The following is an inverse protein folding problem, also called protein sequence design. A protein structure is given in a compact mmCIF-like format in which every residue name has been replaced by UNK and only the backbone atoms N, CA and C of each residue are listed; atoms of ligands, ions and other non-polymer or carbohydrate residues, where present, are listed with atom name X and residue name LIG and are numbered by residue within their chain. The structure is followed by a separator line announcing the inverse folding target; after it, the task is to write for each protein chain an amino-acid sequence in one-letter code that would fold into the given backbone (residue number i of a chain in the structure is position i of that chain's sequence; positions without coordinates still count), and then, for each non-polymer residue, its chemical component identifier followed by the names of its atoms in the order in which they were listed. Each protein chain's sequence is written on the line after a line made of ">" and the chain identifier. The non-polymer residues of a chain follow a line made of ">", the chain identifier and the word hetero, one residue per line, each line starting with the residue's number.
data_IF_073554828822
#
_entry.id   IF_073554828822
#
_cell.length_a   1.000
_cell.length_b   1.000
_cell.length_c   1.000
_cell.angle_alpha   90.00
_cell.angle_beta   90.00
_cell.angle_gamma   90.00
#
_symmetry.space_group_name_H-M   'P 1'
#
loop_
_entity.id
_entity.type
_entity.pdbx_description
1 polymer ?
#
# COMPACT_ATOMS: atom_id res chain seq x y z
N UNK A 1 9.86 7.35 39.74
CA UNK A 1 9.72 6.62 40.80
C UNK A 1 11.16 6.04 41.07
N UNK A 2 12.20 6.13 39.98
CA UNK A 2 13.00 4.54 39.87
C UNK A 2 14.49 5.27 40.83
N UNK A 3 14.63 6.27 41.29
CA UNK A 3 15.77 6.87 41.84
C UNK A 3 15.66 6.46 43.46
N UNK A 4 14.95 6.36 44.20
CA UNK A 4 14.71 6.13 45.63
C UNK A 4 15.35 4.63 45.66
N UNK A 5 14.69 3.94 44.99
CA UNK A 5 15.03 2.40 45.20
C UNK A 5 16.68 2.10 44.87
N UNK A 6 17.09 2.68 43.95
CA UNK A 6 18.27 2.37 43.35
C UNK A 6 19.56 2.78 44.15
N UNK A 7 19.08 4.26 45.19
CA UNK A 7 19.40 4.48 46.33
C UNK A 7 19.70 3.66 47.63
N UNK A 8 18.71 2.70 47.74
CA UNK A 8 18.66 2.39 49.11
C UNK A 8 19.26 0.95 48.67
N UNK A 9 19.09 0.17 47.03
CA UNK A 9 20.13 -0.64 46.82
C UNK A 9 22.00 -0.64 47.04
N UNK A 10 22.25 0.67 46.38
CA UNK A 10 23.41 0.88 46.15
C UNK A 10 23.99 0.95 47.82
N UNK A 11 23.49 1.53 48.75
CA UNK A 11 24.06 1.32 50.25
C UNK A 11 24.09 0.32 50.76
N UNK A 12 23.30 -0.64 50.50
CA UNK A 12 23.37 -2.13 50.61
C UNK A 12 24.39 -2.84 50.04
N UNK A 13 24.60 -2.64 48.58
CA UNK A 13 26.35 -2.82 48.11
C UNK A 13 27.32 -2.66 48.74
N UNK A 14 27.53 -1.23 49.25
CA UNK A 14 28.32 -0.29 49.82
C UNK A 14 28.99 -1.11 51.47
N UNK A 15 27.36 -1.43 52.31
CA UNK A 15 27.69 -1.88 53.81
C UNK A 15 28.13 -3.60 53.15
N UNK A 16 28.03 -4.17 52.40
CA UNK A 16 28.45 -5.36 52.41
C UNK A 16 29.98 -5.25 51.30
N UNK A 17 30.24 -4.38 50.30
CA UNK A 17 31.48 -4.06 50.49
C UNK A 17 32.42 -3.65 51.62
N UNK A 18 32.01 -2.71 52.56
CA UNK A 18 32.88 -3.01 54.12
C UNK A 18 32.87 -4.27 54.82
N UNK A 19 32.10 -4.39 54.92
CA UNK A 19 32.10 -5.59 55.78
C UNK A 19 33.17 -7.14 54.94
N UNK A 20 33.00 -6.96 54.14
CA UNK A 20 33.61 -7.79 53.30
C UNK A 20 35.12 -7.72 53.62
N UNK A 21 35.38 -6.61 53.11
CA UNK A 21 36.75 -6.03 53.56
C UNK A 21 36.87 -5.69 54.93
N UNK A 22 36.42 -5.74 55.90
CA UNK A 22 36.57 -5.66 57.22
C UNK A 22 37.02 -7.32 57.85
N UNK A 23 36.18 -8.46 57.29
CA UNK A 23 36.52 -9.45 57.49
C UNK A 23 37.51 -10.29 56.65
N UNK A 24 38.61 -9.22 55.64
CA UNK A 24 39.25 -9.62 54.89
C UNK A 24 39.49 -10.50 53.55
N UNK A 25 37.74 -11.03 53.71
CA UNK A 25 37.32 -11.70 52.36
C UNK A 25 37.27 -11.18 50.84
N UNK A 26 38.39 -11.10 50.03
CA UNK A 26 38.54 -10.43 48.87
C UNK A 26 38.14 -11.43 47.53
N UNK A 27 37.16 -12.60 48.45
CA UNK A 27 36.77 -13.35 47.31
C UNK A 27 35.12 -12.77 47.25
N UNK A 28 34.43 -12.21 47.96
CA UNK A 28 33.61 -12.03 48.21
C UNK A 28 33.36 -10.30 47.79
N UNK A 29 34.48 -9.67 48.16
CA UNK A 29 34.95 -8.12 47.79
C UNK A 29 34.90 -8.32 46.02
N UNK A 30 35.43 -9.05 45.37
CA UNK A 30 35.51 -8.83 43.60
C UNK A 30 34.27 -9.42 43.45
N UNK A 31 33.51 -9.87 43.84
CA UNK A 31 32.21 -10.91 43.54
C UNK A 31 30.96 -9.45 43.62
N UNK A 32 31.17 -8.70 44.47
CA UNK A 32 30.17 -7.55 44.78
C UNK A 32 30.37 -6.36 43.85
N UNK A 33 32.00 -6.27 43.16
CA UNK A 33 32.27 -5.23 42.31
C UNK A 33 32.11 -5.54 41.37
N UNK A 34 32.35 -7.32 40.42
CA UNK A 34 32.26 -7.68 39.25
C UNK A 34 30.13 -7.43 38.97
N UNK A 35 29.60 -7.76 39.98
CA UNK A 35 27.63 -7.19 40.03
C UNK A 35 27.84 -5.89 40.00
N UNK A 36 28.31 -5.17 40.61
CA UNK A 36 27.82 -3.45 40.34
C UNK A 36 28.35 -3.19 38.90
N UNK A 37 29.52 -4.05 38.63
CA UNK A 37 30.10 -3.54 37.29
C UNK A 37 29.18 -3.71 35.88
N UNK A 38 28.86 -5.15 35.84
CA UNK A 38 27.92 -5.40 35.71
C UNK A 38 26.69 -4.55 34.94
N UNK A 39 26.06 -4.36 36.38
CA UNK A 39 24.56 -3.71 36.59
C UNK A 39 24.78 -2.17 36.38
N UNK A 40 26.04 -1.72 36.27
CA UNK A 40 26.17 -0.27 35.39
C UNK A 40 26.27 -0.59 33.75
N UNK A 41 27.17 -1.41 33.17
CA UNK A 41 26.87 -1.74 32.18
C UNK A 41 25.78 -2.08 31.44
N UNK A 42 24.57 -2.96 31.92
CA UNK A 42 24.14 -3.20 31.56
C UNK A 42 22.78 -2.00 31.62
N UNK A 43 22.71 -0.68 32.76
CA UNK A 43 22.00 0.29 32.80
C UNK A 43 22.57 0.93 31.73
N UNK A 44 23.44 1.44 30.83
CA UNK A 44 24.28 2.11 30.67
C UNK A 44 23.81 1.56 28.86
N UNK A 45 23.70 0.31 28.52
CA UNK A 45 23.01 -0.25 27.38
C UNK A 45 21.86 -0.32 27.07
N UNK A 46 20.45 -0.59 28.36
CA UNK A 46 19.26 0.10 28.09
C UNK A 46 19.46 1.20 27.76
N UNK A 47 19.79 2.33 28.74
CA UNK A 47 20.03 3.84 28.13
C UNK A 47 20.13 4.09 26.70
N UNK A 48 21.09 3.82 26.37
CA UNK A 48 21.38 3.66 24.96
C UNK A 48 20.54 3.42 23.70
N UNK A 49 19.81 1.73 24.25
CA UNK A 49 18.83 1.39 23.08
C UNK A 49 18.07 2.36 23.39
N UNK A 50 17.44 2.60 24.35
CA UNK A 50 15.85 3.67 24.77
C UNK A 50 16.35 4.94 23.78
N UNK A 51 17.28 5.55 24.57
CA UNK A 51 17.56 6.62 23.17
C UNK A 51 18.13 6.62 21.91
N UNK A 52 18.65 5.38 21.52
CA UNK A 52 18.60 4.78 19.97
C UNK A 52 16.81 4.46 19.59
N UNK A 53 15.99 3.85 20.11
CA UNK A 53 15.06 3.63 19.70
C UNK A 53 14.15 5.33 19.62
N UNK A 54 14.26 5.55 20.89
CA UNK A 54 13.71 7.42 21.01
C UNK A 54 14.09 8.33 19.96
N UNK A 55 15.22 8.38 19.44
CA UNK A 55 15.76 8.94 17.84
C UNK A 55 15.77 8.07 16.43
N UNK A 56 15.22 7.01 16.68
CA UNK A 56 14.79 6.27 15.28
C UNK A 56 13.59 6.55 15.49
N UNK A 57 12.50 6.63 16.39
CA UNK A 57 11.32 7.19 16.49
C UNK A 57 10.89 8.52 16.06
N UNK A 58 11.76 9.41 16.27
CA UNK A 58 11.87 11.09 15.66
C UNK A 58 12.25 11.06 14.63
N UNK A 59 13.25 10.44 14.19
CA UNK A 59 13.42 10.02 12.52
C UNK A 59 12.45 9.79 11.71
N UNK A 60 12.23 8.81 11.98
CA UNK A 60 10.71 8.10 10.97
C UNK A 60 9.35 9.25 11.48
N UNK A 61 9.44 9.81 12.15
CA UNK A 61 8.26 10.57 12.35
C UNK A 61 7.82 11.76 11.20
N UNK A 62 9.52 12.13 11.63
CA UNK A 62 9.94 13.50 10.51
C UNK A 62 9.99 13.12 8.97
N UNK A 63 10.19 11.85 8.37
CA UNK A 63 10.55 11.56 7.19
C UNK A 63 9.22 10.77 6.86
N UNK A 64 8.22 10.58 7.82
CA UNK A 64 7.01 9.68 7.16
C UNK A 64 6.18 11.32 7.04
N UNK A 65 6.14 12.73 7.97
CA UNK A 65 5.46 13.80 7.43
C UNK A 65 5.65 14.33 6.09
N UNK A 66 6.93 14.48 5.59
CA UNK A 66 7.64 14.86 4.55
C UNK A 66 6.95 13.95 3.91
N UNK A 67 6.88 12.64 3.55
CA UNK A 67 6.43 11.94 2.54
C UNK A 67 4.77 11.98 2.40
N UNK A 68 3.99 12.12 3.98
CA UNK A 68 2.74 12.07 3.56
C UNK A 68 2.23 13.56 3.27
N UNK A 69 2.97 14.87 3.33
CA UNK A 69 3.19 16.30 2.83
C UNK A 69 2.87 15.58 1.39
N UNK A 70 4.22 15.11 0.94
CA UNK A 70 4.22 15.09 -0.39
C UNK A 70 3.04 14.39 -1.36
N UNK A 71 2.50 13.08 -0.79
CA UNK A 71 1.84 12.37 -1.36
C UNK A 71 0.10 13.16 -1.25
N UNK A 72 0.06 13.69 -0.12
CA UNK A 72 -1.19 14.51 -0.61
C UNK A 72 -1.04 15.46 -1.15
N UNK A 73 -0.01 16.46 -0.77
CA UNK A 73 0.46 17.77 -1.78
C UNK A 73 0.08 17.46 -3.30
N UNK A 74 1.15 16.68 -3.53
CA UNK A 74 1.67 16.59 -5.20
C UNK A 74 0.88 15.17 -5.62
N UNK A 75 1.80 14.28 -5.28
CA UNK A 75 1.48 12.76 -6.02
C UNK A 75 0.11 12.16 -6.16
N UNK A 76 -0.79 12.72 -5.24
CA UNK A 76 -2.30 12.15 -5.25
C UNK A 76 -3.41 12.93 -6.24
N UNK A 77 -3.14 13.87 -5.95
CA UNK A 77 -4.03 15.16 -7.07
C UNK A 77 -3.41 14.94 -8.37
N UNK A 78 -1.47 14.43 -8.20
CA UNK A 78 -1.76 14.70 -10.02
C UNK A 78 -2.01 13.13 -10.51
N UNK A 79 -1.69 11.93 -9.53
CA UNK A 79 -2.31 10.42 -9.61
C UNK A 79 -4.08 10.67 -9.95
N UNK A 80 -4.44 11.33 -9.90
CA UNK A 80 -6.02 11.48 -9.53
C UNK A 80 -6.59 12.14 -10.86
N UNK A 81 -5.81 12.83 -11.20
CA UNK A 81 -5.74 13.68 -12.35
C UNK A 81 -5.71 12.81 -13.84
N UNK A 82 -4.29 12.26 -13.59
CA UNK A 82 -4.37 10.99 -14.32
C UNK A 82 -5.42 10.02 -14.61
N UNK A 83 -5.11 9.20 -13.44
CA UNK A 83 -6.75 8.24 -13.53
C UNK A 83 -8.01 8.91 -14.20
N UNK A 84 -8.51 10.14 -14.02
CA UNK A 84 -9.46 11.07 -14.47
C UNK A 84 -9.45 10.79 -16.08
N UNK A 85 -8.03 11.03 -16.26
CA UNK A 85 -7.66 11.23 -18.19
C UNK A 85 -7.94 10.34 -18.88
N UNK A 86 -7.26 8.97 -18.01
CA UNK A 86 -7.15 7.45 -18.54
C UNK A 86 -8.77 7.25 -18.41
N UNK A 87 -9.42 7.74 -18.17
CA UNK A 87 -11.12 7.09 -17.88
C UNK A 87 -11.82 7.79 -18.50
N UNK A 88 -11.08 8.78 -19.15
CA UNK A 88 -12.09 9.66 -20.42
C UNK A 88 -11.28 9.13 -21.90
N UNK A 89 -10.07 8.65 -21.81
CA UNK A 89 -9.43 7.98 -22.36
C UNK A 89 -10.17 6.45 -23.12
N UNK A 90 -10.27 5.48 -22.23
CA UNK A 90 -10.87 4.19 -21.90
C UNK A 90 -12.28 4.26 -22.81
N UNK A 91 -13.25 5.65 -22.16
CA UNK A 91 -14.32 6.01 -22.29
C UNK A 91 -14.58 6.40 -24.30
N UNK A 92 -13.53 7.11 -24.39
CA UNK A 92 -13.26 7.62 -25.82
C UNK A 92 -13.21 6.53 -27.10
N UNK A 93 -12.32 5.77 -26.41
CA UNK A 93 -11.61 4.31 -27.26
C UNK A 93 -12.85 3.28 -27.02
N UNK A 94 -13.43 2.96 -26.50
CA UNK A 94 -14.40 2.38 -26.75
C UNK A 94 -16.25 2.52 -26.95
N UNK A 95 -16.26 3.58 -26.83
CA UNK A 95 -17.36 4.04 -27.80
C UNK A 95 -16.83 4.31 -29.43
N UNK A 96 -15.46 4.56 -29.51
CA UNK A 96 -14.87 4.16 -31.19
C UNK A 96 -14.84 3.41 -31.61
N UNK A 97 -14.43 2.63 -30.51
CA UNK A 97 -14.46 1.07 -30.93
C UNK A 97 -16.53 0.36 -31.21
N UNK A 98 -16.93 1.02 -30.49
CA UNK A 98 -18.76 0.15 -30.96
C UNK A 98 -18.52 0.62 -32.03
N UNK A 99 -18.77 2.11 -32.55
CA UNK A 99 -19.01 2.83 -34.04
C UNK A 99 -18.33 2.03 -34.96
N UNK A 100 -17.11 1.70 -34.83
CA UNK A 100 -16.38 1.30 -36.09
C UNK A 100 -17.25 -0.52 -36.25
N UNK A 101 -17.06 -1.24 -35.32
CA UNK A 101 -17.68 -2.27 -34.90
C UNK A 101 -19.48 -2.35 -35.46
N UNK A 102 -20.34 -1.56 -35.05
CA UNK A 102 -21.41 -0.97 -36.06
C UNK A 102 -21.29 -0.97 -37.48
N UNK A 103 -20.34 -0.14 -37.56
CA UNK A 103 -20.19 0.33 -39.23
C UNK A 103 -19.21 -1.15 -40.12
N UNK A 104 -18.79 -1.58 -39.26
CA UNK A 104 -18.43 -3.17 -39.81
C UNK A 104 -19.27 -4.28 -40.36
N UNK A 105 -20.41 -4.66 -38.82
CA UNK A 105 -21.48 -4.99 -39.01
C UNK A 105 -22.60 -4.61 -40.39
N UNK A 106 -22.60 -3.08 -41.01
CA UNK A 106 -23.61 -2.74 -41.94
C UNK A 106 -22.84 -3.01 -43.10
N UNK A 107 -21.49 -3.32 -43.31
CA UNK A 107 -20.30 -3.87 -44.49
C UNK A 107 -20.78 -5.35 -44.86
N UNK A 108 -21.04 -6.27 -43.91
CA UNK A 108 -20.94 -7.78 -44.09
C UNK A 108 -22.06 -8.19 -45.26
N UNK A 109 -23.28 -7.46 -45.29
CA UNK A 109 -23.94 -7.82 -46.10
C UNK A 109 -23.53 -7.69 -47.92
N UNK A 110 -23.22 -6.96 -48.07
CA UNK A 110 -22.21 -6.46 -49.20
C UNK A 110 -20.87 -7.46 -49.81
N UNK A 111 -20.52 -7.85 -48.56
CA UNK A 111 -19.48 -8.97 -48.66
C UNK A 111 -19.80 -10.56 -49.59
N UNK A 112 -21.27 -10.68 -49.55
CA UNK A 112 -22.02 -11.71 -50.18
C UNK A 112 -22.40 -11.75 -51.14
N UNK A 113 -22.10 -10.47 -51.77
CA UNK A 113 -22.64 -10.23 -53.37
C UNK A 113 -21.17 -9.57 -54.05
N UNK A 114 -21.29 -9.69 -55.35
CA UNK A 114 -20.50 -9.23 -56.59
C UNK A 114 -19.82 -7.49 -56.15
N UNK A 115 -19.65 -6.99 -55.14
CA UNK A 115 -19.49 -5.76 -54.83
C UNK A 115 -18.43 -6.10 -53.24
N UNK A 116 -17.97 -7.40 -53.28
CA UNK A 116 -17.38 -7.73 -52.01
C UNK A 116 -15.64 -7.33 -51.89
N UNK A 117 -15.07 -6.47 -53.31
CA UNK A 117 -13.77 -5.96 -53.19
C UNK A 117 -14.08 -4.83 -52.56
N UNK A 118 -14.72 -4.01 -52.70
CA UNK A 118 -15.29 -2.45 -51.72
C UNK A 118 -15.71 -2.73 -50.52
N UNK A 119 -16.57 -3.96 -49.74
CA UNK A 119 -17.05 -4.67 -48.71
C UNK A 119 -15.47 -4.47 -48.10
N UNK A 120 -14.68 -5.28 -48.73
CA UNK A 120 -13.49 -6.03 -48.06
C UNK A 120 -12.60 -4.76 -47.37
N UNK A 121 -12.32 -3.89 -48.49
CA UNK A 121 -11.54 -2.55 -48.13
C UNK A 121 -11.95 -1.67 -47.05
N UNK A 122 -13.35 -1.67 -47.50
CA UNK A 122 -14.14 -0.91 -45.93
C UNK A 122 -13.76 -1.35 -44.29
N UNK A 123 -13.81 -3.23 -44.55
CA UNK A 123 -13.62 -3.85 -43.60
C UNK A 123 -12.04 -3.54 -43.04
N UNK A 124 -11.44 -3.68 -43.72
CA UNK A 124 -9.84 -3.54 -43.40
C UNK A 124 -9.48 -2.27 -43.02
N UNK A 125 -10.17 -1.19 -43.48
CA UNK A 125 -10.10 0.50 -42.87
C UNK A 125 -10.00 0.26 -41.09
N UNK A 126 -11.71 -0.40 -41.56
CA UNK A 126 -12.77 -0.04 -39.78
C UNK A 126 -11.73 -0.91 -38.66
N UNK A 127 -11.19 -1.92 -39.12
CA UNK A 127 -10.33 -2.95 -38.49
C UNK A 127 -8.80 -2.63 -38.20
N UNK A 128 -8.28 -1.62 -38.85
CA UNK A 128 -7.25 -0.88 -39.09
C UNK A 128 -7.57 0.10 -37.59
N UNK A 129 -8.12 0.79 -37.78
CA UNK A 129 -9.05 1.83 -37.12
C UNK A 129 -8.93 1.68 -35.57
N UNK A 130 -9.88 0.16 -35.24
CA UNK A 130 -9.76 -0.45 -33.88
C UNK A 130 -8.60 -0.83 -33.73
N UNK A 131 -7.86 -1.38 -34.31
CA UNK A 131 -6.57 -1.47 -34.07
C UNK A 131 -5.54 -0.12 -33.47
N UNK A 132 -6.02 0.90 -33.91
CA UNK A 132 -5.74 2.43 -33.85
C UNK A 132 -5.89 2.92 -32.02
N UNK A 133 -6.90 2.70 -32.44
CA UNK A 133 -7.96 3.06 -30.81
C UNK A 133 -7.51 2.50 -30.03
N UNK A 134 -7.48 1.09 -30.22
CA UNK A 134 -6.90 0.05 -28.95
C UNK A 134 -5.43 0.36 -28.60
N UNK A 135 -4.66 0.82 -29.39
CA UNK A 135 -3.42 1.23 -29.27
C UNK A 135 -2.56 2.30 -27.84
N UNK A 136 -3.63 3.20 -27.74
CA UNK A 136 -3.92 3.74 -26.56
C UNK A 136 -4.26 3.10 -24.85
N UNK A 137 -4.22 1.75 -25.07
CA UNK A 137 -4.35 1.06 -23.90
C UNK A 137 -3.45 0.71 -23.18
N UNK A 138 -2.40 0.62 -23.83
CA UNK A 138 -0.74 0.53 -23.34
C UNK A 138 -0.41 1.37 -22.01
N UNK A 139 -0.73 3.10 -22.86
CA UNK A 139 -0.35 4.30 -22.14
C UNK A 139 -1.36 4.20 -20.47
N UNK A 140 -2.77 3.71 -20.78
CA UNK A 140 -3.58 3.82 -19.87
C UNK A 140 -3.70 2.78 -19.16
N UNK A 141 -2.75 1.79 -19.02
CA UNK A 141 -2.42 1.06 -18.41
C UNK A 141 -1.33 0.87 -17.47
N UNK A 142 -0.52 1.49 -18.34
CA UNK A 142 1.16 2.65 -17.66
C UNK A 142 0.64 3.13 -16.46
N UNK A 143 -0.33 3.87 -17.23
CA UNK A 143 -0.47 5.44 -16.14
C UNK A 143 -1.95 4.53 -14.75
N UNK A 144 -2.63 3.55 -14.99
CA UNK A 144 -2.96 2.59 -13.77
C UNK A 144 -2.10 1.92 -12.83
N UNK A 145 -1.06 1.41 -13.35
CA UNK A 145 -0.26 0.95 -13.16
C UNK A 145 1.10 1.79 -11.83
N UNK A 146 0.71 2.98 -12.68
CA UNK A 146 1.63 3.86 -11.95
C UNK A 146 0.81 4.37 -10.55
N UNK A 147 -0.42 4.65 -10.36
CA UNK A 147 -1.14 5.17 -9.80
C UNK A 147 -1.61 3.94 -8.75
N UNK A 148 -1.19 2.61 -8.97
CA UNK A 148 -1.89 1.44 -7.90
C UNK A 148 -0.53 1.62 -7.05
N UNK A 149 1.16 2.07 -7.39
CA UNK A 149 2.13 1.88 -6.90
C UNK A 149 1.80 3.26 -6.05
N UNK A 150 1.33 4.42 -6.49
CA UNK A 150 1.47 5.71 -5.65
C UNK A 150 -0.13 5.76 -4.33
N UNK A 151 -1.27 4.65 -4.31
CA UNK A 151 -1.37 4.37 -3.95
C UNK A 151 -1.45 3.04 -2.35
N UNK A 152 -0.78 2.08 -3.06
CA UNK A 152 0.38 1.33 -1.91
C UNK A 152 1.45 2.02 -1.44
N UNK A 153 1.89 3.21 -1.86
CA UNK A 153 2.92 3.89 -1.47
C UNK A 153 2.00 5.10 -0.38
N UNK A 154 0.93 5.66 -0.43
CA UNK A 154 0.66 5.73 1.09
C UNK A 154 -0.54 4.98 1.88
N UNK A 155 -0.56 3.95 1.54
CA UNK A 155 -0.76 2.67 2.30
C UNK A 155 -0.29 2.38 2.82
N UNK A 156 1.41 2.26 2.65
CA UNK A 156 2.55 1.89 3.50
C UNK A 156 2.92 2.87 4.44
N UNK A 157 2.99 4.13 4.12
CA UNK A 157 3.45 5.19 5.29
C UNK A 157 2.05 6.06 6.04
N UNK A 158 1.07 5.16 5.82
CA UNK A 158 -0.30 4.93 6.81
C UNK A 158 0.05 4.10 8.02
N UNK A 159 0.31 2.98 7.19
CA UNK A 159 0.44 2.03 8.24
C UNK A 159 1.92 1.76 9.24
N UNK A 160 2.99 2.59 8.63
CA UNK A 160 4.19 2.81 9.43
C UNK A 160 3.64 3.60 10.48
N UNK A 161 2.70 5.01 9.90
CA UNK A 161 1.95 5.89 11.24
C UNK A 161 1.65 5.11 12.05
N UNK A 162 0.44 3.98 11.87
CA UNK A 162 -0.48 3.19 12.87
C UNK A 162 0.49 2.51 13.58
N UNK A 163 1.49 1.86 13.01
CA UNK A 163 2.65 1.13 13.71
C UNK A 163 3.28 2.52 14.87
N UNK A 164 3.82 3.47 14.64
CA UNK A 164 3.90 4.77 15.26
C UNK A 164 3.58 4.57 16.55
N UNK A 165 2.27 5.33 16.33
CA UNK A 165 0.72 5.52 16.69
C UNK A 165 0.41 4.07 17.97
N UNK A 166 0.83 3.12 17.86
CA UNK A 166 0.57 1.77 18.71
C UNK A 166 -1.02 1.48 18.24
N UNK A 167 -1.32 1.68 17.09
CA UNK A 167 -2.51 1.82 16.71
C UNK A 167 -2.76 0.33 16.15
N UNK A 168 -3.18 -0.81 16.06
CA UNK A 168 -3.29 -1.84 15.51
C UNK A 168 -4.45 -2.04 14.48
N UNK A 169 -3.94 -2.11 13.31
CA UNK A 169 -4.52 -2.14 11.64
C UNK A 169 -5.36 -3.51 11.66
N UNK A 170 -4.14 -4.63 12.46
CA UNK A 170 -5.03 -5.57 12.05
C UNK A 170 -6.34 -6.44 12.60
N UNK A 171 -7.18 -5.36 13.61
CA UNK A 171 -8.30 -6.24 13.89
C UNK A 171 -9.38 -4.81 13.22
N UNK A 172 -8.99 -4.36 12.30
CA UNK A 172 -10.05 -3.02 11.72
C UNK A 172 -11.15 -4.29 10.61
N UNK A 173 -12.10 -4.69 10.93
CA UNK A 173 -13.18 -5.55 10.18
C UNK A 173 -13.22 -4.42 8.21
N UNK A 174 -13.01 -5.45 7.53
CA UNK A 174 -13.42 -4.14 6.64
C UNK A 174 -14.85 -3.97 6.34
N UNK A 175 -15.20 -2.70 5.88
CA UNK A 175 -16.09 -2.53 5.80
C UNK A 175 -16.90 -2.92 4.55
N UNK A 176 -18.49 -3.12 4.52
CA UNK A 176 -18.78 -4.17 3.39
C UNK A 176 -18.99 -3.02 1.76
N UNK A 177 -17.56 -2.78 1.08
CA UNK A 177 -17.65 -2.03 -0.14
C UNK A 177 -18.97 -2.50 -1.14
N UNK A 178 -19.71 -1.56 -1.23
CA UNK A 178 -20.73 -1.92 -2.85
C UNK A 178 -19.48 -1.58 -3.78
N UNK A 179 -18.67 -2.14 -4.32
CA UNK A 179 -18.42 -2.31 -5.34
C UNK A 179 -18.95 -1.25 -6.59
N UNK A 180 -18.44 -0.18 -6.86
CA UNK A 180 -19.09 0.30 -8.37
C UNK A 180 -18.57 -0.66 -9.65
N UNK A 181 -18.15 -1.82 -9.31
CA UNK A 181 -17.81 -2.43 -10.51
C UNK A 181 -18.07 -4.20 -10.57
N UNK A 182 -17.54 -4.51 -11.37
CA UNK A 182 -17.29 -6.43 -11.39
C UNK A 182 -17.24 -6.66 -10.03
N UNK A 183 -17.51 -7.40 -9.82
CA UNK A 183 -17.37 -8.01 -8.34
C UNK A 183 -15.48 -9.22 -8.38
N UNK A 184 -14.85 -8.48 -7.46
CA UNK A 184 -13.57 -9.13 -7.57
C UNK A 184 -13.73 -10.50 -6.40
N UNK A 185 -13.03 -11.47 -7.14
CA UNK A 185 -13.08 -12.85 -6.47
C UNK A 185 -12.35 -13.11 -5.19
N UNK A 186 -12.92 -13.36 -4.07
CA UNK A 186 -11.96 -13.34 -2.86
C UNK A 186 -12.28 -11.74 -2.10
N UNK A 187 -12.44 -10.70 -2.53
CA UNK A 187 -12.10 -9.94 -2.04
C UNK A 187 -13.53 -8.53 -2.11
N UNK A 188 -14.56 -9.16 -2.93
CA UNK A 188 -16.31 -8.55 -2.86
C UNK A 188 -17.24 -9.25 -2.32
N UNK A 189 -17.64 -9.14 -1.51
CA UNK A 189 -19.19 -10.08 -0.52
C UNK A 189 -20.20 -9.84 -1.61
N UNK A 190 -20.66 -9.16 -2.04
CA UNK A 190 -21.78 -8.97 -3.14
C UNK A 190 -21.75 -7.79 -3.95
N UNK A 191 -20.37 -8.21 -4.65
CA UNK A 191 -20.52 -7.67 -6.30
C UNK A 191 -21.52 -8.48 -7.16
N UNK A 192 -22.18 -7.57 -7.90
CA UNK A 192 -22.38 -8.18 -9.30
C UNK A 192 -21.48 -8.92 -9.82
N UNK A 193 -21.61 -10.26 -10.71
CA UNK A 193 -20.56 -11.05 -11.16
C UNK A 193 -20.85 -10.90 -12.84
N UNK A 194 -20.16 -11.02 -13.55
CA UNK A 194 -19.94 -11.25 -14.93
C UNK A 194 -21.27 -12.10 -15.23
N UNK A 195 -21.14 -13.42 -14.53
CA UNK A 195 -22.65 -14.43 -14.52
C UNK A 195 -23.47 -14.15 -14.45
N UNK A 196 -23.93 -13.12 -13.74
CA UNK A 196 -25.46 -12.46 -13.39
C UNK A 196 -25.46 -11.50 -14.60
N UNK A 197 -24.67 -10.84 -14.85
CA UNK A 197 -25.04 -9.80 -16.09
C UNK A 197 -25.36 -10.58 -17.67
N UNK A 198 -24.57 -11.76 -17.53
CA UNK A 198 -24.84 -12.67 -18.51
C UNK A 198 -26.13 -13.52 -18.67
N UNK A 199 -26.43 -13.29 -17.90
CA UNK A 199 -27.42 -13.86 -17.12
C UNK A 199 -29.04 -13.34 -16.90
N UNK A 200 -28.95 -11.83 -16.88
CA UNK A 200 -29.67 -10.94 -17.32
C UNK A 200 -29.76 -10.55 -18.64
N UNK A 201 -28.50 -10.70 -19.49
CA UNK A 201 -28.92 -10.34 -20.99
C UNK A 201 -29.27 -11.68 -22.11
N UNK A 202 -29.03 -12.78 -21.30
CA UNK A 202 -29.97 -13.88 -21.51
C UNK A 202 -31.46 -13.66 -21.61
N UNK A 203 -31.93 -13.08 -20.48
CA UNK A 203 -33.25 -13.34 -19.82
C UNK A 203 -33.83 -11.95 -20.51
N UNK A 204 -33.20 -10.87 -21.03
CA UNK A 204 -33.32 -9.66 -21.87
C UNK A 204 -33.48 -10.51 -23.72
N UNK A 205 -32.89 -11.33 -24.13
CA UNK A 205 -33.29 -11.64 -25.43
C UNK A 205 -32.39 -11.48 -26.54
N UNK A 206 -31.22 -10.48 -26.07
CA UNK A 206 -30.09 -10.28 -26.49
C UNK A 206 -28.82 -11.40 -26.96
#
# INVERSE_FOLDING_TARGET
>A
MTGAASTAALRDDVAALSAALDAGDLTQFHEIVARLNEDRANRVINGLQCVSRNLAKALNQLALDERLVRYAGSDMPDACERLSHVMQMTEDAANRTLDLVEATQAELPGLATAAGETAVDGLRKNLSAIAEAQAYQDLSGQVIRRVIQLVKGVENALADLLDLAGLDVAGAQPEPHIAGGPALVGLDNHGSTQAQADDLLADLGL
#
